data_IF_685589258261
#
_entry.id   IF_685589258261
#
_cell.length_a   1.000
_cell.length_b   1.000
_cell.length_c   1.000
_cell.angle_alpha   90.00
_cell.angle_beta   90.00
_cell.angle_gamma   90.00
#
_symmetry.space_group_name_H-M   'P 1'
#
loop_
_entity.id
_entity.type
_entity.pdbx_description
1 polymer ?
#
# COMPACT_ATOMS: atom_id res chain seq x y z
N UNK A 1 -9.38 12.98 4.77
CA UNK A 1 -9.03 12.06 5.23
C UNK A 1 -8.54 10.93 4.16
N UNK A 2 -8.09 10.31 3.43
CA UNK A 2 -7.81 8.97 2.16
C UNK A 2 -7.31 7.91 3.10
N UNK A 3 -7.11 6.89 1.61
CA UNK A 3 -6.77 5.77 1.90
C UNK A 3 -4.59 6.55 2.09
N UNK A 4 -4.30 5.20 3.40
CA UNK A 4 -3.31 5.30 3.82
C UNK A 4 -2.69 4.12 2.97
N UNK A 5 -2.93 3.02 2.89
CA UNK A 5 -2.19 2.74 2.07
C UNK A 5 -3.39 0.94 1.40
N UNK A 6 -3.11 0.17 0.91
CA UNK A 6 -3.78 -0.84 -0.03
C UNK A 6 -2.63 -1.53 -0.12
N UNK A 7 -3.65 -3.62 -0.39
CA UNK A 7 -3.19 -4.62 -0.19
C UNK A 7 -3.73 -5.10 -1.76
N UNK A 8 -2.86 -6.27 -2.21
CA UNK A 8 -3.21 -6.96 -3.49
C UNK A 8 -3.74 -8.74 -2.74
N UNK A 9 -5.00 -8.68 -3.52
CA UNK A 9 -5.32 -10.01 -2.99
C UNK A 9 -5.67 -10.84 -4.38
N UNK A 10 -5.49 -10.33 -5.58
CA UNK A 10 -6.03 -11.32 -6.65
C UNK A 10 -4.74 -10.87 -7.80
N UNK A 11 -4.36 -11.87 -8.69
CA UNK A 11 -3.46 -11.91 -9.49
C UNK A 11 -3.21 -10.70 -10.34
N UNK A 12 -4.63 -10.37 -11.17
CA UNK A 12 -4.86 -9.65 -11.92
C UNK A 12 -4.49 -8.09 -11.42
N UNK A 13 -4.91 -8.11 -10.54
CA UNK A 13 -4.55 -6.65 -9.41
C UNK A 13 -3.15 -6.68 -9.17
N UNK A 14 -2.65 -7.56 -8.98
CA UNK A 14 -1.01 -7.76 -8.21
C UNK A 14 -0.29 -7.60 -9.88
N UNK A 15 -0.52 -7.56 -10.91
CA UNK A 15 0.29 -7.78 -11.91
C UNK A 15 -0.03 -5.77 -12.44
N UNK A 16 -1.26 -5.13 -12.16
CA UNK A 16 -1.52 -3.76 -12.43
C UNK A 16 -0.45 -3.05 -10.69
N UNK A 17 -0.21 -3.66 -10.40
CA UNK A 17 0.44 -2.92 -9.36
C UNK A 17 2.13 -3.05 -9.49
N UNK A 18 2.57 -4.24 -9.86
CA UNK A 18 3.73 -4.27 -10.42
C UNK A 18 4.36 -3.40 -11.21
N UNK A 19 3.06 -3.09 -12.44
CA UNK A 19 3.10 -1.90 -13.67
C UNK A 19 3.70 -0.97 -13.11
N UNK A 20 2.47 -0.29 -11.91
CA UNK A 20 2.44 0.92 -11.15
C UNK A 20 3.62 1.23 -10.30
N UNK A 21 4.67 0.01 -9.93
CA UNK A 21 5.74 0.06 -9.36
C UNK A 21 6.93 0.62 -10.50
N UNK A 22 7.08 -0.12 -11.67
CA UNK A 22 7.99 -0.50 -12.41
C UNK A 22 7.78 1.21 -13.22
N UNK A 23 6.24 1.59 -13.10
CA UNK A 23 6.57 3.50 -13.66
C UNK A 23 6.98 4.52 -12.54
N UNK A 24 7.14 4.03 -11.30
CA UNK A 24 6.77 4.69 -10.01
C UNK A 24 5.79 5.83 -9.29
N UNK A 25 4.29 5.19 -9.97
CA UNK A 25 3.03 5.22 -10.09
C UNK A 25 3.22 5.07 -8.41
N UNK A 26 3.58 3.99 -7.70
CA UNK A 26 3.53 2.88 -6.59
C UNK A 26 4.63 2.74 -6.28
N UNK A 27 4.48 2.37 -4.58
CA UNK A 27 5.87 1.89 -3.97
C UNK A 27 5.60 0.42 -3.48
N UNK A 28 6.38 -0.32 -2.93
CA UNK A 28 5.78 -1.14 -1.18
C UNK A 28 6.29 -0.38 -0.46
N UNK A 29 5.61 -0.40 0.62
CA UNK A 29 5.63 0.35 1.61
C UNK A 29 5.62 -0.76 2.90
N UNK A 30 6.61 -0.70 3.41
CA UNK A 30 7.89 -1.42 4.50
C UNK A 30 7.53 -0.96 5.59
N UNK A 31 6.59 0.22 5.87
CA UNK A 31 6.89 0.61 7.96
C UNK A 31 6.04 -0.75 8.56
N UNK A 32 6.43 -0.98 9.90
CA UNK A 32 5.92 -1.84 10.48
C UNK A 32 4.60 -0.85 11.23
N UNK A 33 3.28 -1.97 11.01
CA UNK A 33 2.05 -1.67 12.39
C UNK A 33 2.17 -1.97 13.63
N UNK A 34 2.28 -1.20 14.61
CA UNK A 34 2.15 -1.42 15.90
C UNK A 34 0.15 -1.42 16.30
N UNK A 35 0.24 -1.99 17.16
CA UNK A 35 -0.94 -2.08 17.90
C UNK A 35 -0.64 -1.76 19.21
N UNK A 36 -1.37 -0.80 19.90
CA UNK A 36 -1.35 -0.24 20.99
C UNK A 36 -2.53 -0.71 22.18
N UNK A 37 -2.36 -1.46 22.81
CA UNK A 37 -3.72 -1.83 24.03
C UNK A 37 -2.86 -2.31 25.26
N UNK A 38 -3.64 -1.90 26.08
CA UNK A 38 -3.52 -2.45 27.90
C UNK A 38 -1.73 -1.73 28.15
N UNK A 39 -1.09 -0.82 28.06
CA UNK A 39 0.02 -0.60 28.28
C UNK A 39 1.40 -0.88 27.35
N UNK A 40 0.74 -2.05 26.53
CA UNK A 40 1.82 -2.72 25.65
C UNK A 40 1.56 -2.74 24.08
N UNK A 41 2.87 -2.60 23.47
CA UNK A 41 2.71 -2.28 22.28
C UNK A 41 2.94 -3.73 21.27
N UNK A 42 2.62 -4.45 20.87
CA UNK A 42 2.77 -5.61 20.24
C UNK A 42 3.17 -5.33 18.51
N UNK A 43 3.50 -5.63 17.71
CA UNK A 43 4.01 -5.85 16.57
C UNK A 43 2.50 -6.52 15.54
N UNK A 44 1.92 -5.84 14.93
CA UNK A 44 0.55 -6.69 14.10
C UNK A 44 1.67 -7.75 13.12
N UNK A 45 1.10 -9.24 13.56
CA UNK A 45 1.79 -10.13 12.70
C UNK A 45 0.74 -10.04 11.38
N UNK A 46 1.08 -9.12 11.06
CA UNK A 46 0.42 -8.78 9.39
C UNK A 46 1.55 -9.29 8.29
N UNK A 47 1.53 -10.13 7.35
CA UNK A 47 2.61 -10.67 6.36
C UNK A 47 1.77 -10.08 5.28
N UNK A 48 0.90 -9.26 4.67
CA UNK A 48 0.33 -8.83 3.30
C UNK A 48 1.28 -7.34 2.95
N UNK A 49 1.93 -7.59 2.34
CA UNK A 49 2.52 -6.49 1.41
C UNK A 49 1.95 -5.18 1.38
N UNK A 50 1.96 -4.34 1.56
CA UNK A 50 1.35 -3.18 1.49
C UNK A 50 1.87 -1.72 0.48
N UNK A 51 1.31 -1.43 -0.15
CA UNK A 51 1.78 -0.17 -1.53
C UNK A 51 0.92 1.10 -1.32
N UNK A 52 1.85 2.08 -1.53
CA UNK A 52 1.20 3.71 -1.17
C UNK A 52 1.27 3.84 -2.95
N UNK A 53 0.74 5.09 -3.31
CA UNK A 53 0.74 6.18 -4.08
C UNK A 53 1.83 6.51 -3.92
N UNK A 54 2.66 7.42 -5.67
CA UNK A 54 4.14 7.93 -5.15
C UNK A 54 3.72 8.84 -6.39
N UNK A 55 3.89 10.50 -5.80
CA UNK A 55 4.19 11.52 -4.96
C UNK A 55 3.43 10.99 -3.81
N UNK A 56 1.81 10.94 -4.09
CA UNK A 56 0.65 10.10 -2.95
C UNK A 56 -0.38 9.79 -3.97
N UNK A 57 -1.28 9.18 -3.18
CA UNK A 57 -2.35 8.35 -3.06
C UNK A 57 -2.73 8.53 -3.79
N UNK A 58 -3.04 10.06 -4.79
CA UNK A 58 -3.92 10.12 -5.88
C UNK A 58 -3.88 10.29 -7.18
N UNK A 59 -2.09 9.45 -7.18
CA UNK A 59 -1.22 9.34 -8.56
C UNK A 59 -2.20 8.41 -9.32
N UNK A 60 -2.43 7.09 -8.06
CA UNK A 60 -3.33 5.93 -8.72
C UNK A 60 -3.82 6.25 -9.67
N UNK A 61 -5.25 7.52 -9.16
CA UNK A 61 -6.63 7.57 -9.73
C UNK A 61 -6.24 8.38 -10.78
N UNK A 62 -4.82 9.35 -10.98
CA UNK A 62 -4.51 9.93 -11.87
C UNK A 62 -4.45 8.85 -12.97
N UNK A 63 -3.73 8.01 -12.68
CA UNK A 63 -3.04 6.98 -14.07
C UNK A 63 -4.10 6.54 -14.30
N UNK A 64 -5.25 5.71 -13.71
CA UNK A 64 -6.65 5.19 -14.17
C UNK A 64 -7.22 6.28 -14.95
N UNK A 65 -7.16 7.28 -14.78
CA UNK A 65 -8.41 8.00 -15.45
C UNK A 65 -7.47 8.92 -17.13
N UNK A 66 -6.03 8.35 -17.27
CA UNK A 66 -5.79 8.44 -18.06
C UNK A 66 -6.13 7.69 -19.63
#
# INVERSE_FOLDING_TARGET
HGAQYFTCRTDAFAHQVEDWCRRGVAAAWGAPIKTLGGGVSSATREESRRYVGVPGMSALARDLAK
#
